data_IF_534557937444
#
_entry.id   IF_534557937444
#
_cell.length_a   1.000
_cell.length_b   1.000
_cell.length_c   1.000
_cell.angle_alpha   90.00
_cell.angle_beta   90.00
_cell.angle_gamma   90.00
#
_symmetry.space_group_name_H-M   'P 1'
#
loop_
_entity.id
_entity.type
_entity.pdbx_description
1 polymer ?
#
# COMPACT_ATOMS: atom_id res chain seq x y z
N UNK A 1 45.99 -66.20 24.82
CA UNK A 1 45.90 -65.52 23.49
C UNK A 1 45.28 -64.53 23.38
N UNK A 2 45.88 -63.01 23.40
CA UNK A 2 45.72 -62.03 23.15
C UNK A 2 44.86 -61.45 22.37
N UNK A 3 43.43 -60.80 22.57
CA UNK A 3 43.39 -60.05 21.51
C UNK A 3 42.00 -58.30 21.97
N UNK A 4 42.67 -57.67 22.11
CA UNK A 4 41.78 -56.59 22.23
C UNK A 4 39.93 -56.43 22.35
N UNK A 5 39.90 -55.36 23.51
CA UNK A 5 38.95 -54.71 23.89
C UNK A 5 38.19 -54.01 22.12
N UNK A 6 37.28 -53.73 22.36
CA UNK A 6 36.15 -52.13 21.85
C UNK A 6 35.07 -52.40 22.40
N UNK A 7 35.63 -51.04 23.73
CA UNK A 7 34.36 -50.61 24.19
C UNK A 7 33.76 -49.81 23.34
N UNK A 8 32.65 -50.40 22.77
CA UNK A 8 31.25 -50.15 22.29
C UNK A 8 30.79 -48.92 23.41
N UNK A 9 31.33 -47.65 22.96
CA UNK A 9 31.25 -46.28 23.51
C UNK A 9 29.68 -46.19 23.71
N UNK A 10 28.59 -46.25 24.87
CA UNK A 10 27.38 -45.69 24.55
C UNK A 10 27.55 -44.19 25.02
N UNK A 11 27.56 -43.50 23.90
CA UNK A 11 27.63 -42.21 24.11
C UNK A 11 26.35 -41.77 25.19
N UNK A 12 26.58 -41.35 26.22
CA UNK A 12 25.86 -40.57 26.89
C UNK A 12 25.08 -39.47 26.56
N UNK A 13 24.37 -39.95 25.22
CA UNK A 13 23.68 -38.07 25.36
C UNK A 13 23.16 -37.56 26.45
N UNK A 14 23.87 -36.13 26.98
CA UNK A 14 23.05 -35.57 27.94
C UNK A 14 21.76 -34.43 26.88
N UNK A 15 20.96 -34.86 26.95
CA UNK A 15 19.65 -34.32 26.46
C UNK A 15 19.79 -32.81 27.41
N UNK A 16 20.17 -31.42 27.01
CA UNK A 16 19.53 -30.25 27.72
C UNK A 16 18.90 -30.40 27.29
N UNK A 17 18.08 -30.08 28.06
CA UNK A 17 16.46 -29.73 28.35
C UNK A 17 16.28 -27.92 27.32
N UNK A 18 15.67 -28.26 26.37
CA UNK A 18 15.23 -27.20 25.48
C UNK A 18 16.79 -26.48 24.42
N UNK A 19 17.13 -27.99 24.08
CA UNK A 19 18.43 -27.42 23.25
C UNK A 19 17.95 -27.55 22.00
N UNK A 20 16.90 -27.89 21.45
CA UNK A 20 16.33 -27.95 19.78
C UNK A 20 15.70 -26.32 19.79
N UNK A 21 15.26 -25.73 21.30
CA UNK A 21 14.47 -23.86 20.67
C UNK A 21 15.93 -23.84 20.73
N UNK A 22 16.84 -23.91 21.45
CA UNK A 22 18.31 -22.98 21.09
C UNK A 22 18.86 -22.89 20.37
N UNK A 23 19.31 -24.27 19.93
CA UNK A 23 19.61 -24.29 18.32
C UNK A 23 18.76 -24.02 17.30
N UNK A 24 17.15 -23.82 17.49
CA UNK A 24 16.11 -23.00 16.18
C UNK A 24 16.55 -21.68 16.34
N UNK A 25 16.49 -20.93 17.91
CA UNK A 25 17.00 -19.75 18.28
C UNK A 25 18.35 -19.25 17.48
N UNK A 26 19.14 -19.87 17.66
CA UNK A 26 20.78 -19.25 17.15
C UNK A 26 20.56 -19.31 15.72
N UNK A 27 20.06 -20.09 15.01
CA UNK A 27 19.68 -20.48 13.39
C UNK A 27 19.18 -19.16 13.00
N UNK A 28 18.53 -18.85 13.87
CA UNK A 28 17.49 -17.44 13.62
C UNK A 28 17.94 -16.38 13.52
N UNK A 29 19.03 -16.05 14.37
CA UNK A 29 19.88 -15.15 14.87
C UNK A 29 20.95 -15.40 13.53
N UNK A 30 21.42 -16.27 13.31
CA UNK A 30 22.23 -16.55 12.13
C UNK A 30 21.82 -16.27 10.85
N UNK A 31 20.77 -16.22 10.48
CA UNK A 31 19.79 -15.88 9.40
C UNK A 31 19.60 -13.90 9.46
N UNK A 32 19.26 -13.79 10.20
CA UNK A 32 19.17 -12.23 10.46
C UNK A 32 20.54 -11.44 10.36
N UNK A 33 21.50 -12.20 10.72
CA UNK A 33 22.85 -11.95 10.13
C UNK A 33 23.41 -11.93 9.02
N UNK A 34 22.91 -12.62 8.47
CA UNK A 34 23.14 -12.82 6.76
C UNK A 34 24.46 -14.17 7.00
N UNK A 35 24.54 -14.85 7.90
CA UNK A 35 25.21 -16.09 8.37
C UNK A 35 24.72 -17.24 7.91
N UNK A 36 24.54 -17.22 6.30
CA UNK A 36 23.56 -18.70 6.01
C UNK A 36 24.06 -19.97 6.44
N UNK A 37 25.13 -19.85 6.22
CA UNK A 37 25.86 -21.39 6.65
C UNK A 37 25.96 -21.34 8.06
N UNK A 38 26.30 -20.58 9.07
CA UNK A 38 26.55 -21.15 10.46
C UNK A 38 24.85 -21.58 10.60
N UNK A 39 23.50 -20.56 9.96
CA UNK A 39 22.58 -20.98 10.42
C UNK A 39 21.79 -21.68 9.98
N UNK A 40 22.45 -22.67 8.88
CA UNK A 40 21.94 -24.00 8.35
C UNK A 40 22.94 -25.09 9.33
N UNK A 41 23.98 -24.91 9.63
CA UNK A 41 24.36 -25.79 10.65
C UNK A 41 23.84 -25.88 11.88
N UNK A 42 23.14 -24.90 12.57
CA UNK A 42 22.57 -24.85 14.11
C UNK A 42 20.70 -25.33 13.43
N UNK A 43 20.37 -25.10 12.12
CA UNK A 43 18.95 -25.56 12.09
C UNK A 43 19.27 -26.94 11.90
N UNK A 44 20.10 -27.46 11.05
CA UNK A 44 20.15 -29.09 11.27
C UNK A 44 20.51 -30.09 12.14
N UNK A 45 21.02 -29.51 13.43
CA UNK A 45 21.19 -29.64 14.48
C UNK A 45 20.01 -29.64 14.98
N UNK A 46 18.77 -28.47 15.32
CA UNK A 46 18.10 -28.60 15.80
C UNK A 46 17.14 -29.75 15.73
N UNK A 47 17.08 -29.56 13.66
CA UNK A 47 16.48 -30.84 13.11
C UNK A 47 16.36 -32.01 13.85
N UNK A 48 17.84 -32.61 14.11
CA UNK A 48 18.32 -33.82 14.08
C UNK A 48 17.73 -33.91 16.24
N UNK A 49 16.82 -33.05 16.52
CA UNK A 49 16.37 -33.40 17.83
C UNK A 49 15.06 -33.43 17.66
N UNK A 50 14.43 -32.12 16.87
CA UNK A 50 12.72 -32.52 16.31
C UNK A 50 13.01 -32.32 14.84
N UNK A 51 12.58 -33.66 14.61
CA UNK A 51 12.49 -33.68 12.98
C UNK A 51 10.73 -33.50 12.57
N UNK A 52 9.92 -33.02 13.94
CA UNK A 52 8.85 -32.52 13.06
C UNK A 52 8.58 -31.48 12.98
N UNK A 53 9.68 -30.52 13.30
CA UNK A 53 9.65 -28.85 13.51
C UNK A 53 9.71 -28.37 12.10
N UNK A 54 7.95 -28.16 11.76
CA UNK A 54 7.99 -27.19 10.51
C UNK A 54 8.54 -25.44 10.77
N UNK A 55 9.26 -25.16 11.78
CA UNK A 55 9.76 -23.62 11.77
C UNK A 55 11.05 -24.30 11.69
N UNK A 56 11.68 -25.29 12.00
CA UNK A 56 13.44 -25.72 11.57
C UNK A 56 13.11 -25.70 10.21
N UNK A 57 12.47 -26.63 9.28
CA UNK A 57 12.24 -26.64 8.38
C UNK A 57 12.65 -25.37 7.20
N UNK A 58 11.30 -24.31 7.77
CA UNK A 58 11.35 -23.16 7.42
C UNK A 58 12.53 -22.27 7.31
N UNK A 59 13.22 -22.45 8.59
CA UNK A 59 14.46 -21.74 8.54
C UNK A 59 15.15 -21.96 7.11
N UNK A 60 15.74 -23.91 7.88
CA UNK A 60 16.70 -24.33 6.55
C UNK A 60 16.17 -24.24 4.85
N UNK A 61 15.00 -24.10 4.36
CA UNK A 61 14.58 -23.61 3.02
C UNK A 61 15.02 -22.05 2.99
N UNK A 62 15.04 -21.21 4.25
CA UNK A 62 15.18 -19.81 3.74
C UNK A 62 16.72 -19.62 3.74
N UNK A 63 17.65 -19.91 4.51
CA UNK A 63 18.88 -20.26 4.35
C UNK A 63 19.60 -21.14 3.80
N UNK A 64 19.15 -21.92 3.21
CA UNK A 64 19.96 -22.75 1.77
C UNK A 64 19.52 -21.70 0.69
N UNK A 65 18.19 -21.01 0.77
CA UNK A 65 18.08 -19.92 -0.65
C UNK A 65 18.88 -18.69 -0.94
N UNK A 66 18.83 -18.38 0.31
CA UNK A 66 19.97 -17.27 0.63
C UNK A 66 21.18 -17.92 0.64
N UNK A 67 21.78 -18.98 0.76
CA UNK A 67 22.94 -19.23 0.75
C UNK A 67 23.05 -19.71 -1.07
N UNK A 68 22.38 -19.56 -2.16
CA UNK A 68 22.23 -19.66 -3.15
C UNK A 68 22.05 -21.38 -3.66
N UNK A 69 21.93 -22.25 -1.78
CA UNK A 69 21.67 -23.85 -2.75
C UNK A 69 20.24 -24.16 -3.04
N UNK A 70 19.73 -23.87 -3.99
CA UNK A 70 18.55 -23.48 -4.38
C UNK A 70 17.91 -24.52 -4.65
N UNK A 71 18.72 -25.68 -5.25
CA UNK A 71 18.21 -26.92 -5.55
C UNK A 71 18.20 -27.67 -4.11
N UNK A 72 18.73 -27.75 -3.27
CA UNK A 72 18.51 -27.89 -1.94
C UNK A 72 17.13 -27.39 -0.82
N UNK A 73 17.03 -26.01 -1.45
CA UNK A 73 15.87 -25.53 -0.37
C UNK A 73 14.87 -26.19 -1.65
N UNK A 74 14.35 -26.47 -2.40
CA UNK A 74 13.69 -26.93 -3.16
C UNK A 74 13.24 -28.80 -2.39
N UNK A 75 14.13 -29.11 -2.50
CA UNK A 75 14.32 -30.48 -2.19
C UNK A 75 13.28 -30.60 -0.52
N UNK A 76 14.13 -30.00 0.25
CA UNK A 76 13.14 -29.59 1.35
C UNK A 76 12.32 -29.00 1.55
N UNK A 77 11.60 -27.97 0.85
CA UNK A 77 9.90 -27.16 0.72
C UNK A 77 9.32 -28.49 0.36
N UNK A 78 9.43 -29.51 -1.01
CA UNK A 78 9.01 -30.66 -1.47
C UNK A 78 8.82 -31.32 -0.14
N UNK A 79 9.83 -31.71 0.61
CA UNK A 79 9.28 -32.18 1.50
C UNK A 79 8.45 -31.97 2.35
N UNK A 80 8.55 -30.59 2.78
CA UNK A 80 7.19 -29.99 3.98
C UNK A 80 5.99 -30.12 3.03
N UNK A 81 5.84 -30.14 1.47
CA UNK A 81 4.52 -30.22 1.45
C UNK A 81 4.13 -31.70 1.31
N UNK A 82 4.87 -32.67 0.89
CA UNK A 82 4.93 -34.08 1.34
C UNK A 82 4.45 -34.48 2.28
N UNK A 83 4.86 -34.35 3.21
CA UNK A 83 4.64 -34.45 4.76
C UNK A 83 3.75 -33.43 5.03
N UNK A 84 3.11 -32.88 4.87
CA UNK A 84 1.84 -31.85 5.32
C UNK A 84 3.18 -30.92 6.69
N UNK A 85 3.68 -30.68 6.76
CA UNK A 85 4.64 -30.12 7.53
C UNK A 85 4.61 -28.18 7.40
N UNK A 86 4.19 -27.53 8.52
CA UNK A 86 3.76 -26.12 8.29
C UNK A 86 2.15 -25.68 7.94
N UNK A 87 2.14 -24.41 7.75
CA UNK A 87 1.03 -24.01 6.98
C UNK A 87 0.97 -23.88 5.12
N UNK A 88 -0.40 -24.73 4.91
CA UNK A 88 0.10 -25.32 3.71
C UNK A 88 0.23 -23.85 2.55
N UNK A 89 -0.16 -23.01 2.60
CA UNK A 89 -0.15 -21.80 1.67
C UNK A 89 1.33 -21.05 1.62
N UNK A 90 2.08 -21.17 3.27
CA UNK A 90 3.11 -20.37 3.23
C UNK A 90 4.09 -21.46 2.58
N UNK A 91 3.90 -22.45 2.62
CA UNK A 91 5.23 -24.11 2.24
C UNK A 91 4.81 -23.66 0.77
N UNK A 92 3.86 -23.36 -0.11
CA UNK A 92 3.17 -23.42 -1.51
C UNK A 92 3.96 -22.18 -1.84
N UNK A 93 3.70 -21.22 -1.53
CA UNK A 93 4.43 -19.99 -1.92
C UNK A 93 5.79 -20.55 -1.73
N UNK A 94 6.56 -20.98 -0.56
CA UNK A 94 8.05 -21.09 -0.73
C UNK A 94 8.28 -21.52 -1.85
N UNK A 95 7.84 -22.71 -2.19
CA UNK A 95 8.03 -23.71 -3.37
C UNK A 95 8.07 -22.94 -4.49
N UNK A 96 6.61 -22.59 -4.92
CA UNK A 96 6.74 -21.24 -5.82
C UNK A 96 8.17 -20.53 -6.71
N UNK A 97 8.38 -19.97 -5.33
CA UNK A 97 9.27 -18.93 -5.44
C UNK A 97 10.86 -19.54 -5.87
N UNK A 98 11.18 -20.97 -5.19
CA UNK A 98 12.26 -21.70 -5.21
C UNK A 98 12.59 -22.43 -7.21
N UNK A 99 11.15 -22.94 -7.30
CA UNK A 99 10.98 -22.96 -8.55
C UNK A 99 10.97 -22.08 -10.26
N UNK A 100 10.23 -20.54 -9.50
CA UNK A 100 10.99 -19.49 -10.32
C UNK A 100 12.65 -19.26 -10.52
N UNK A 101 12.91 -19.44 -9.16
CA UNK A 101 14.60 -18.82 -9.62
C UNK A 101 15.42 -19.99 -9.75
N UNK A 102 14.74 -21.36 -9.84
CA UNK A 102 15.80 -22.15 -11.22
C UNK A 102 14.90 -22.46 -12.35
N UNK A 103 14.34 -21.64 -12.36
CA UNK A 103 13.31 -21.02 -14.02
C UNK A 103 12.21 -22.27 -14.36
N UNK A 104 11.95 -23.45 -13.42
CA UNK A 104 11.74 -24.89 -13.56
C UNK A 104 9.88 -24.22 -13.28
N UNK A 105 9.43 -23.43 -14.54
CA UNK A 105 8.38 -22.72 -14.89
C UNK A 105 7.12 -23.52 -15.03
N UNK A 106 7.82 -25.11 -16.09
CA UNK A 106 6.82 -25.79 -16.28
C UNK A 106 6.07 -26.95 -14.77
N UNK A 107 6.51 -26.71 -13.87
CA UNK A 107 6.49 -27.25 -12.65
C UNK A 107 6.25 -26.07 -11.37
N UNK A 108 5.82 -24.87 -12.25
CA UNK A 108 5.06 -23.43 -11.01
C UNK A 108 3.82 -23.54 -12.38
N UNK A 109 3.40 -23.84 -13.56
CA UNK A 109 2.62 -23.52 -13.79
C UNK A 109 1.74 -25.47 -13.36
N UNK A 110 2.05 -26.26 -13.72
CA UNK A 110 1.76 -27.28 -13.15
C UNK A 110 1.06 -27.68 -11.51
N UNK A 111 1.96 -27.33 -11.31
CA UNK A 111 1.38 -26.71 -9.64
C UNK A 111 0.15 -25.82 -8.98
N UNK A 112 0.23 -24.21 -9.58
CA UNK A 112 -0.45 -23.83 -9.36
C UNK A 112 -1.86 -24.13 -9.91
N UNK A 113 -1.76 -24.58 -11.30
CA UNK A 113 -3.50 -25.19 -11.93
C UNK A 113 -3.71 -26.22 -10.93
N UNK A 114 -3.08 -27.18 -10.44
CA UNK A 114 -3.62 -28.45 -9.63
C UNK A 114 -3.97 -27.36 -8.39
N UNK A 115 -3.28 -26.84 -7.65
CA UNK A 115 -3.84 -25.80 -6.48
C UNK A 115 -5.30 -24.93 -6.75
N UNK A 116 -5.37 -24.42 -7.94
CA UNK A 116 -6.92 -24.02 -8.31
C UNK A 116 -7.71 -24.83 -8.42
N UNK A 117 -7.25 -26.05 -9.07
CA UNK A 117 -8.48 -27.43 -9.21
C UNK A 117 -8.99 -27.79 -7.77
N UNK A 118 -8.06 -27.79 -6.83
CA UNK A 118 -8.85 -28.48 -5.59
C UNK A 118 -9.47 -27.59 -4.93
N UNK A 119 -9.77 -26.16 -4.96
CA UNK A 119 -10.33 -25.68 -4.71
C UNK A 119 -10.61 -24.67 -2.70
N UNK A 120 -9.30 -25.13 -2.72
CA UNK A 120 -8.97 -24.79 -1.02
C UNK A 120 -8.09 -23.54 -0.84
N UNK A 121 -7.76 -22.75 -1.89
CA UNK A 121 -7.22 -21.62 -1.91
C UNK A 121 -8.23 -19.88 -1.12
N UNK A 122 -7.70 -19.87 -0.19
CA UNK A 122 -8.09 -18.75 0.28
C UNK A 122 -8.57 -17.30 -0.99
N UNK A 123 -9.92 -16.52 -0.45
CA UNK A 123 -10.33 -15.95 -1.85
C UNK A 123 -9.10 -14.31 -1.91
N UNK A 124 -8.63 -14.61 -1.02
CA UNK A 124 -7.69 -13.36 -0.64
C UNK A 124 -6.55 -13.73 -1.76
N UNK A 125 -6.15 -14.86 -1.90
CA UNK A 125 -4.66 -15.63 -2.24
C UNK A 125 -5.24 -16.02 -3.60
N UNK A 126 -6.78 -16.22 -4.58
CA UNK A 126 -6.87 -16.19 -5.67
C UNK A 126 -5.65 -15.28 -6.81
N UNK A 127 -5.46 -14.32 -6.48
CA UNK A 127 -5.02 -12.99 -7.90
C UNK A 127 -3.61 -13.49 -7.73
N UNK A 128 -2.88 -13.57 -6.38
CA UNK A 128 -1.43 -14.00 -6.20
C UNK A 128 -1.50 -15.48 -7.11
N UNK A 129 -2.08 -16.15 -6.80
CA UNK A 129 -1.72 -17.82 -7.43
C UNK A 129 -1.82 -17.39 -9.19
N UNK A 130 -2.94 -16.75 -9.28
CA UNK A 130 -3.20 -16.46 -11.04
C UNK A 130 -2.33 -15.68 -11.27
N UNK A 131 -1.64 -14.58 -11.13
CA UNK A 131 -0.81 -13.70 -11.64
C UNK A 131 1.08 -15.08 -11.90
N UNK A 132 1.28 -15.55 -10.66
CA UNK A 132 2.26 -16.77 -11.35
C UNK A 132 1.90 -17.20 -12.20
N UNK A 133 0.97 -18.31 -12.16
CA UNK A 133 0.25 -19.05 -13.45
C UNK A 133 0.72 -18.21 -14.67
N UNK A 134 0.47 -17.16 -14.80
CA UNK A 134 0.24 -16.43 -16.51
C UNK A 134 2.03 -16.02 -16.45
N UNK A 135 3.22 -15.85 -15.42
CA UNK A 135 4.15 -15.43 -15.50
C UNK A 135 4.47 -16.50 -15.82
N UNK A 136 4.07 -18.02 -15.13
CA UNK A 136 5.10 -18.89 -15.71
C UNK A 136 4.61 -19.67 -17.09
N UNK A 137 3.40 -19.28 -17.38
CA UNK A 137 2.93 -19.79 -18.87
C UNK A 137 4.08 -18.79 -20.05
N UNK A 138 3.83 -18.21 -19.36
CA UNK A 138 5.09 -17.04 -20.25
C UNK A 138 6.23 -17.32 -20.41
N UNK A 139 6.94 -17.32 -19.42
CA UNK A 139 8.28 -18.04 -19.20
C UNK A 139 8.53 -19.38 -20.17
N UNK A 140 7.10 -20.38 -20.49
CA UNK A 140 7.50 -21.47 -20.74
C UNK A 140 7.73 -21.36 -23.00
N UNK A 141 6.41 -20.51 -22.86
CA UNK A 141 6.17 -20.36 -24.19
C UNK A 141 7.64 -19.63 -24.99
N UNK A 142 8.28 -19.29 -24.69
CA UNK A 142 9.77 -18.74 -25.06
C UNK A 142 9.66 -17.34 -25.55
N UNK A 143 8.52 -16.63 -25.09
CA UNK A 143 8.49 -14.91 -24.71
C UNK A 143 9.65 -14.54 -24.48
N UNK A 144 11.06 -14.80 -25.23
CA UNK A 144 12.38 -14.42 -24.18
C UNK A 144 13.09 -12.74 -25.68
N UNK A 145 11.91 -12.15 -25.40
CA UNK A 145 12.92 -10.58 -25.61
C UNK A 145 13.02 -10.26 -23.99
N UNK A 146 14.37 -11.07 -23.41
CA UNK A 146 15.27 -10.70 -22.44
C UNK A 146 16.30 -8.79 -23.10
N UNK A 147 14.85 -8.28 -22.80
CA UNK A 147 15.44 -6.33 -22.75
C UNK A 147 16.59 -6.95 -21.60
N UNK A 148 17.69 -6.47 -21.79
CA UNK A 148 18.55 -6.35 -20.51
C UNK A 148 18.56 -6.05 -19.07
N UNK A 149 19.14 -6.82 -18.16
CA UNK A 149 18.80 -6.33 -16.79
C UNK A 149 19.60 -5.09 -16.25
N UNK A 150 18.53 -4.06 -16.23
CA UNK A 150 18.34 -2.71 -15.90
C UNK A 150 17.14 -2.66 -15.92
N UNK A 151 16.85 -1.97 -14.20
CA UNK A 151 15.90 -1.32 -13.68
C UNK A 151 14.70 -0.64 -14.93
N UNK A 152 13.77 -1.69 -15.39
CA UNK A 152 12.39 -1.24 -16.12
C UNK A 152 11.14 -1.74 -15.72
N UNK A 153 9.99 -1.74 -15.24
CA UNK A 153 9.34 -0.85 -15.67
C UNK A 153 9.36 -1.23 -16.92
N UNK A 154 8.19 -2.54 -16.99
CA UNK A 154 7.13 -2.50 -18.93
C UNK A 154 6.15 -3.21 -18.26
N UNK A 155 4.96 -2.60 -18.06
CA UNK A 155 3.26 -2.59 -18.39
C UNK A 155 2.90 -3.73 -18.44
N UNK A 156 1.96 -3.96 -17.05
CA UNK A 156 1.04 -4.54 -17.39
C UNK A 156 0.40 -4.68 -18.66
N UNK A 157 0.26 -5.38 -19.71
CA UNK A 157 -1.11 -5.79 -20.92
C UNK A 157 -2.02 -5.46 -20.45
N UNK A 158 -3.51 -4.49 -19.79
CA UNK A 158 -4.37 -4.39 -20.02
C UNK A 158 -5.32 -5.31 -19.10
N UNK A 159 -5.46 -5.07 -17.85
CA UNK A 159 -6.76 -4.54 -17.63
C UNK A 159 -6.42 -2.82 -17.62
N UNK A 160 -6.73 -2.26 -18.26
CA UNK A 160 -6.64 -0.85 -18.72
C UNK A 160 -7.39 -0.40 -17.92
N UNK A 161 -5.97 0.12 -16.97
CA UNK A 161 -6.47 0.74 -15.64
C UNK A 161 -7.50 2.41 -15.91
N UNK A 162 -7.86 2.73 -16.46
CA UNK A 162 -8.97 3.80 -17.24
C UNK A 162 -9.51 4.50 -15.83
N UNK A 163 -8.98 5.07 -15.29
CA UNK A 163 -9.03 6.19 -14.10
C UNK A 163 -10.69 7.06 -14.59
N UNK A 164 -11.29 6.91 -15.72
CA UNK A 164 -12.43 8.04 -16.10
C UNK A 164 -13.30 7.04 -16.42
N UNK A 165 -13.50 5.29 -16.20
CA UNK A 165 -14.24 4.66 -16.22
C UNK A 165 -15.19 4.65 -14.56
N UNK A 166 -14.07 4.75 -13.41
CA UNK A 166 -14.67 5.03 -12.58
C UNK A 166 -15.70 6.26 -12.40
N UNK A 167 -16.91 6.25 -12.43
CA UNK A 167 -17.79 7.41 -11.84
C UNK A 167 -18.04 7.40 -10.53
N UNK A 168 -18.50 6.13 -10.01
CA UNK A 168 -18.96 5.87 -8.82
C UNK A 168 -17.73 6.58 -7.76
N UNK A 169 -18.22 6.99 -6.80
CA UNK A 169 -17.11 7.51 -5.81
C UNK A 169 -16.49 6.64 -4.75
N UNK A 170 -17.36 5.45 -5.02
CA UNK A 170 -16.78 4.36 -4.07
C UNK A 170 -15.76 3.49 -4.87
N UNK A 171 -16.03 3.41 -5.82
CA UNK A 171 -14.67 3.01 -7.07
C UNK A 171 -13.77 3.70 -7.23
N UNK A 172 -13.88 4.95 -7.35
CA UNK A 172 -12.62 6.20 -7.40
C UNK A 172 -11.80 5.89 -5.81
N UNK A 173 -12.54 5.62 -4.67
CA UNK A 173 -11.89 5.06 -3.72
C UNK A 173 -11.56 3.76 -3.35
N UNK A 174 -11.65 2.96 -4.39
CA UNK A 174 -11.31 1.55 -4.28
C UNK A 174 -9.98 1.80 -5.28
N UNK A 175 -10.83 2.37 -6.39
CA UNK A 175 -8.62 2.40 -7.06
C UNK A 175 -7.63 3.02 -6.72
N UNK A 176 -7.87 3.83 -5.83
CA UNK A 176 -7.09 5.02 -5.20
C UNK A 176 -6.25 3.81 -4.21
N UNK A 177 -7.09 3.37 -3.08
CA UNK A 177 -6.54 2.27 -2.41
C UNK A 177 -6.19 1.26 -3.31
N UNK A 178 -6.07 0.62 -4.34
CA UNK A 178 -5.57 -0.39 -4.40
C UNK A 178 -4.27 0.22 -4.94
N UNK A 179 -3.82 1.59 -5.57
CA UNK A 179 -2.84 2.08 -6.45
C UNK A 179 -1.98 2.50 -5.04
N UNK A 180 -2.03 3.17 -4.01
CA UNK A 180 -1.54 3.17 -2.89
C UNK A 180 -0.69 1.62 -1.98
N UNK A 181 -1.54 0.83 -2.57
CA UNK A 181 -0.55 -0.65 -2.27
C UNK A 181 0.38 -1.24 -3.32
N UNK A 182 0.38 -0.53 -4.22
CA UNK A 182 0.96 -1.41 -5.49
C UNK A 182 2.27 0.04 -5.82
N UNK A 183 3.05 -0.77 -6.60
CA UNK A 183 4.44 0.04 -7.12
C UNK A 183 3.40 0.68 -8.34
N UNK A 184 3.20 2.22 -7.97
CA UNK A 184 2.63 3.04 -9.16
C UNK A 184 3.18 3.82 -10.40
N UNK A 185 5.01 3.06 -10.89
CA UNK A 185 5.61 3.56 -11.77
C UNK A 185 4.57 2.89 -13.20
N UNK A 186 4.11 1.72 -13.26
CA UNK A 186 3.44 1.31 -14.50
C UNK A 186 2.01 2.78 -14.54
N UNK A 187 2.00 3.09 -13.77
CA UNK A 187 0.42 3.94 -13.97
C UNK A 187 0.47 5.52 -13.79
N UNK A 188 2.12 6.07 -13.40
CA UNK A 188 2.60 7.48 -13.45
C UNK A 188 2.04 7.99 -14.76
N UNK A 189 2.11 7.83 -16.19
CA UNK A 189 1.47 8.42 -16.83
C UNK A 189 0.11 8.81 -17.15
N UNK A 190 -0.84 7.63 -17.04
CA UNK A 190 -2.02 7.58 -16.88
C UNK A 190 -2.54 8.68 -15.67
N UNK A 191 -1.73 8.36 -14.13
CA UNK A 191 -2.20 9.48 -13.21
C UNK A 191 -1.78 10.96 -13.56
N UNK A 192 -1.04 10.97 -14.30
CA UNK A 192 -0.75 12.40 -14.79
C UNK A 192 -1.28 12.90 -15.76
N UNK A 193 -1.76 12.46 -16.32
CA UNK A 193 -2.79 12.48 -17.98
C UNK A 193 -4.56 12.88 -17.02
N UNK A 194 -4.62 12.21 -16.02
CA UNK A 194 -6.25 12.18 -15.37
C UNK A 194 -6.38 13.50 -14.24
N UNK A 195 -4.85 13.58 -14.08
CA UNK A 195 -4.66 14.56 -13.47
C UNK A 195 -4.45 16.11 -13.84
N UNK A 196 -4.08 15.99 -14.90
CA UNK A 196 -3.91 17.01 -16.24
C UNK A 196 -5.14 17.40 -16.64
N UNK A 197 -6.51 16.70 -17.02
CA UNK A 197 -7.51 16.28 -17.66
C UNK A 197 -8.12 17.43 -16.99
N UNK A 198 -9.40 18.03 -18.04
CA UNK A 198 -10.51 18.66 -17.42
C UNK A 198 -11.67 17.74 -16.50
N UNK A 199 -11.40 16.77 -17.45
CA UNK A 199 -12.83 15.91 -16.91
C UNK A 199 -12.58 14.84 -15.96
N UNK A 200 -11.17 14.49 -14.98
CA UNK A 200 -10.94 14.14 -14.46
C UNK A 200 -11.38 14.64 -12.91
N UNK A 201 -11.79 13.41 -12.40
CA UNK A 201 -12.65 14.31 -10.66
C UNK A 201 -11.75 14.62 -9.50
N UNK A 202 -12.26 15.64 -9.11
CA UNK A 202 -11.63 16.41 -8.55
C UNK A 202 -10.88 15.88 -7.26
N UNK A 203 -11.94 14.82 -6.21
CA UNK A 203 -11.64 13.83 -5.40
C UNK A 203 -10.31 13.01 -5.95
N UNK A 204 -10.60 12.26 -6.71
CA UNK A 204 -9.83 11.28 -7.54
C UNK A 204 -8.47 12.03 -7.49
N UNK A 205 -8.33 13.28 -8.25
CA UNK A 205 -7.20 13.63 -8.40
C UNK A 205 -6.28 14.22 -6.70
N UNK A 206 -6.58 14.11 -5.87
CA UNK A 206 -6.32 14.82 -4.82
C UNK A 206 -5.46 13.54 -4.14
N UNK A 207 -6.29 12.60 -4.36
CA UNK A 207 -5.95 11.25 -3.97
C UNK A 207 -4.63 10.59 -4.62
N UNK A 208 -4.88 10.80 -5.90
CA UNK A 208 -4.00 10.22 -6.59
C UNK A 208 -2.53 11.18 -6.42
N UNK A 209 -2.64 12.52 -6.16
CA UNK A 209 -1.31 13.29 -5.90
C UNK A 209 -0.95 12.92 -4.39
N UNK A 210 -1.85 12.48 -3.77
CA UNK A 210 -1.16 12.15 -2.11
C UNK A 210 -0.40 10.67 -2.46
N UNK A 211 -0.85 10.34 -3.53
CA UNK A 211 -0.08 8.68 -3.85
C UNK A 211 1.03 8.72 -4.33
N UNK A 212 0.88 9.92 -4.89
CA UNK A 212 2.58 9.97 -6.07
C UNK A 212 3.40 10.74 -4.48
N UNK A 213 3.01 11.75 -3.75
CA UNK A 213 3.68 12.09 -2.67
C UNK A 213 4.44 11.15 -1.77
N UNK A 214 3.21 10.24 -1.11
CA UNK A 214 3.82 9.27 -0.67
C UNK A 214 4.87 7.95 -1.16
N UNK A 215 4.89 7.60 -2.35
CA UNK A 215 5.53 7.08 -3.40
C UNK A 215 7.11 8.28 -3.34
N UNK A 216 6.86 9.23 -3.36
CA UNK A 216 8.32 10.11 -3.48
C UNK A 216 8.53 10.37 -4.86
N UNK A 217 7.30 10.32 -5.74
CA UNK A 217 7.72 10.45 -7.05
C UNK A 217 7.77 12.53 -7.03
N UNK A 218 9.58 12.61 -7.73
CA UNK A 218 9.52 14.14 -7.53
C UNK A 218 9.52 14.49 -8.70
N UNK A 219 9.09 14.20 -9.92
CA UNK A 219 8.81 14.92 -11.17
C UNK A 219 7.62 16.37 -11.44
N UNK A 220 8.18 16.78 -12.07
CA UNK A 220 6.75 17.75 -12.28
C UNK A 220 5.30 17.39 -12.49
N UNK A 221 4.20 17.75 -12.20
CA UNK A 221 2.82 17.39 -12.71
C UNK A 221 1.85 18.24 -12.36
N UNK A 222 1.64 18.37 -14.00
CA UNK A 222 0.48 19.37 -14.50
C UNK A 222 -0.84 18.95 -13.83
N UNK A 223 -1.65 19.73 -13.05
CA UNK A 223 -2.80 19.53 -11.87
C UNK A 223 -3.95 20.21 -12.69
N UNK A 224 -5.22 20.14 -13.19
CA UNK A 224 -6.28 20.87 -13.62
C UNK A 224 -7.57 20.72 -12.37
N UNK A 225 -7.91 21.50 -11.80
CA UNK A 225 -9.33 21.45 -11.69
C UNK A 225 -9.96 22.56 -11.18
N UNK A 226 -11.35 22.48 -11.17
CA UNK A 226 -12.27 23.67 -11.50
C UNK A 226 -11.66 25.49 -12.42
N UNK A 227 -11.17 24.77 -13.66
CA UNK A 227 -10.49 25.92 -14.42
C UNK A 227 -9.39 26.37 -14.39
N UNK A 228 -8.77 25.92 -12.92
CA UNK A 228 -7.34 26.48 -12.82
C UNK A 228 -6.48 25.18 -13.03
N UNK A 229 -5.21 25.94 -13.60
CA UNK A 229 -3.95 24.72 -13.66
C UNK A 229 -2.87 25.58 -13.65
N UNK A 230 -2.33 24.59 -12.97
CA UNK A 230 -0.71 25.20 -12.32
C UNK A 230 0.17 23.46 -12.14
N UNK A 231 1.34 23.62 -12.27
CA UNK A 231 2.36 22.49 -12.19
C UNK A 231 2.66 22.47 -10.57
N UNK A 232 2.77 21.06 -9.89
CA UNK A 232 3.15 20.93 -8.61
C UNK A 232 4.64 20.07 -8.99
N UNK A 233 5.21 20.03 -7.93
CA UNK A 233 6.43 18.96 -7.40
C UNK A 233 6.05 18.15 -5.97
N UNK A 234 4.82 16.73 -6.64
CA UNK A 234 4.29 15.93 -5.64
C UNK A 234 4.87 15.57 -4.17
N UNK A 235 6.53 15.31 -4.50
CA UNK A 235 7.47 15.40 -3.04
C UNK A 235 7.60 16.52 -2.18
N UNK A 236 6.92 17.59 -2.98
CA UNK A 236 7.24 18.69 -2.37
C UNK A 236 5.78 19.38 -2.12
N UNK A 237 4.37 18.97 -2.17
CA UNK A 237 3.32 19.01 -1.11
C UNK A 237 3.42 18.63 -0.24
N UNK A 238 2.56 19.59 0.46
CA UNK A 238 2.44 19.47 1.88
C UNK A 238 1.39 18.47 2.82
N UNK A 239 1.09 18.17 3.70
CA UNK A 239 0.42 17.29 4.13
C UNK A 239 -1.19 17.97 4.03
N UNK A 240 -2.03 17.41 4.23
CA UNK A 240 -3.17 18.07 3.75
C UNK A 240 -3.67 18.96 5.34
N UNK A 241 -3.29 18.06 6.07
CA UNK A 241 -3.57 18.99 7.88
C UNK A 241 -2.58 20.05 7.54
N UNK A 242 -1.35 20.39 7.13
CA UNK A 242 -0.39 21.53 6.59
C UNK A 242 -1.19 22.42 6.01
N UNK A 243 -1.24 22.00 5.29
CA UNK A 243 -1.95 22.93 3.80
C UNK A 243 -3.27 23.96 4.12
N UNK A 244 -4.00 22.53 5.24
CA UNK A 244 -5.39 23.03 5.94
C UNK A 244 -4.79 24.43 6.71
N UNK A 245 -4.16 23.96 7.73
CA UNK A 245 -3.70 25.09 8.81
C UNK A 245 -2.67 26.49 8.07
N UNK A 246 -1.92 26.16 7.04
CA UNK A 246 -1.18 26.91 6.16
C UNK A 246 -2.32 28.58 5.52
N UNK A 247 -3.62 27.63 5.60
CA UNK A 247 -4.51 28.63 4.44
C UNK A 247 -4.72 29.80 6.05
N UNK A 248 -4.74 29.49 7.06
CA UNK A 248 -5.24 30.37 7.95
C UNK A 248 -6.76 30.60 8.38
N UNK A 249 -8.02 29.41 7.39
CA UNK A 249 -9.19 29.82 7.85
C UNK A 249 -9.73 29.17 9.07
N UNK A 250 -9.21 27.80 9.60
CA UNK A 250 -9.71 27.22 10.65
C UNK A 250 -8.63 28.22 11.88
N UNK A 251 -7.76 29.23 11.49
CA UNK A 251 -7.54 30.06 12.80
C UNK A 251 -8.56 31.11 12.92
N UNK A 252 -8.51 31.65 11.61
CA UNK A 252 -10.10 32.88 12.00
C UNK A 252 -11.38 32.17 12.35
N UNK A 253 -12.10 31.08 12.24
CA UNK A 253 -13.04 30.39 13.22
C UNK A 253 -13.10 29.94 13.88
N UNK A 254 -11.52 29.68 14.82
CA UNK A 254 -11.61 29.07 15.96
C UNK A 254 -11.61 30.84 16.67
N UNK A 255 -11.16 31.39 16.23
CA UNK A 255 -11.32 32.97 17.24
C UNK A 255 -12.41 33.22 17.23
N UNK A 256 -13.47 32.86 16.71
CA UNK A 256 -15.08 33.59 16.83
C UNK A 256 -15.93 32.51 16.95
N UNK A 257 -15.67 31.27 17.27
CA UNK A 257 -16.81 30.37 17.07
C UNK A 257 -16.44 29.11 18.64
N UNK A 258 -14.76 28.91 18.52
CA UNK A 258 -14.42 27.55 19.56
C UNK A 258 -14.88 27.64 21.10
N UNK A 259 -14.46 29.31 21.40
CA UNK A 259 -14.87 29.24 22.92
C UNK A 259 -16.73 29.65 22.84
N UNK A 260 -17.20 29.74 22.05
CA UNK A 260 -18.72 30.36 22.10
C UNK A 260 -19.46 28.73 22.13
N UNK A 261 -19.03 28.02 20.67
CA UNK A 261 -20.09 26.91 20.39
C UNK A 261 -18.81 26.06 20.11
N UNK A 262 -18.42 25.40 21.01
CA UNK A 262 -17.27 24.71 20.47
C UNK A 262 -17.67 23.37 19.35
N UNK A 263 -19.21 22.86 19.22
CA UNK A 263 -19.61 21.74 18.45
C UNK A 263 -19.98 22.34 17.19
N UNK A 264 -20.56 23.57 16.97
CA UNK A 264 -20.14 24.29 15.39
C UNK A 264 -18.91 24.17 15.34
N UNK A 265 -17.57 24.68 15.92
CA UNK A 265 -16.78 24.84 15.73
C UNK A 265 -16.06 23.37 15.39
N UNK A 266 -16.36 22.31 15.57
CA UNK A 266 -16.02 20.88 15.49
C UNK A 266 -16.18 20.44 13.78
N UNK A 267 -18.02 21.26 13.83
CA UNK A 267 -18.89 21.08 12.36
C UNK A 267 -17.72 21.32 11.16
N UNK A 268 -17.78 23.25 11.52
CA UNK A 268 -16.68 23.96 10.52
C UNK A 268 -15.91 23.05 9.95
N UNK A 269 -15.24 22.97 10.81
CA UNK A 269 -13.63 21.98 10.34
C UNK A 269 -13.73 20.95 9.98
N UNK A 270 -14.55 20.04 10.04
CA UNK A 270 -15.13 18.74 8.84
C UNK A 270 -15.28 19.32 7.94
N UNK A 271 -16.10 20.34 7.75
CA UNK A 271 -16.89 21.29 5.93
C UNK A 271 -15.63 21.58 5.92
N UNK A 272 -14.52 22.17 6.42
CA UNK A 272 -13.40 22.91 5.73
C UNK A 272 -12.42 22.09 5.15
N UNK A 273 -11.94 21.15 6.03
CA UNK A 273 -11.57 19.53 5.55
C UNK A 273 -11.80 18.96 4.37
N UNK A 274 -13.52 19.14 4.41
CA UNK A 274 -13.99 18.70 3.28
C UNK A 274 -13.81 19.35 1.88
N UNK A 275 -13.60 20.82 1.62
CA UNK A 275 -13.61 21.29 0.66
C UNK A 275 -12.36 21.63 0.59
N UNK A 276 -11.03 21.99 1.12
CA UNK A 276 -9.86 21.86 0.96
C UNK A 276 -9.45 20.48 0.95
N UNK A 277 -9.88 19.51 1.48
CA UNK A 277 -9.51 18.67 0.26
C UNK A 277 -9.68 18.48 -1.00
N UNK A 278 -10.90 18.80 -1.77
CA UNK A 278 -10.99 19.25 -3.29
C UNK A 278 -10.03 20.19 -3.79
N UNK A 279 -10.40 21.35 -3.02
CA UNK A 279 -9.51 22.16 -3.69
C UNK A 279 -7.99 21.85 -3.66
N UNK A 280 -7.36 20.89 -3.03
CA UNK A 280 -5.89 20.93 -2.78
C UNK A 280 -4.90 20.38 -4.37
N UNK A 281 -4.29 20.77 -4.71
CA UNK A 281 -2.84 21.49 -4.04
C UNK A 281 -2.93 23.03 -3.89
N UNK A 282 -4.15 23.60 -4.89
CA UNK A 282 -3.97 25.01 -4.78
C UNK A 282 -4.11 26.22 -4.06
N UNK A 283 -3.73 26.90 -3.81
CA UNK A 283 -3.45 28.16 -2.49
C UNK A 283 -4.59 28.78 -2.65
N UNK A 284 -5.79 28.88 -2.20
CA UNK A 284 -6.67 29.80 -1.79
C UNK A 284 -7.24 30.78 -3.53
N UNK A 285 -7.17 29.58 -4.36
CA UNK A 285 -7.15 30.37 -6.18
C UNK A 285 -8.51 31.35 -6.32
N UNK A 286 -9.53 31.30 -5.19
CA UNK A 286 -10.60 32.54 -5.03
C UNK A 286 -10.80 33.09 -3.73
N UNK A 287 -10.45 34.74 -3.52
CA UNK A 287 -10.87 35.46 -2.06
C UNK A 287 -9.75 34.93 -1.22
N UNK A 288 -9.49 35.72 -0.23
CA UNK A 288 -8.92 35.52 0.95
C UNK A 288 -9.56 34.49 1.93
N UNK A 289 -8.78 34.16 3.13
CA UNK A 289 -8.93 33.50 3.98
C UNK A 289 -10.27 33.60 5.10
N UNK A 290 -10.29 34.93 5.00
CA UNK A 290 -11.54 35.97 5.85
C UNK A 290 -12.80 35.35 5.25
N UNK A 291 -12.63 35.30 3.98
CA UNK A 291 -14.06 35.05 2.79
C UNK A 291 -14.33 33.61 3.14
N UNK A 292 -13.04 32.69 2.96
CA UNK A 292 -13.50 31.30 3.38
C UNK A 292 -14.40 31.02 4.99
N UNK A 293 -13.53 31.95 6.07
CA UNK A 293 -13.93 31.16 7.33
C UNK A 293 -15.57 32.12 7.22
N UNK A 294 -15.88 33.11 6.60
CA UNK A 294 -17.25 33.88 6.88
C UNK A 294 -18.25 33.23 6.20
N UNK A 295 -17.90 32.55 5.05
CA UNK A 295 -18.48 31.76 4.28
C UNK A 295 -18.78 30.07 4.61
N UNK A 296 -17.93 29.29 4.91
CA UNK A 296 -17.71 28.15 6.08
C UNK A 296 -18.72 28.95 7.21
N UNK A 297 -18.61 29.83 7.93
CA UNK A 297 -19.63 29.80 9.31
C UNK A 297 -20.77 29.98 8.81
N UNK A 298 -21.17 30.78 7.34
CA UNK A 298 -22.91 30.74 7.12
C UNK A 298 -23.24 29.63 7.12
N UNK A 299 -22.51 28.78 6.05
CA UNK A 299 -23.41 27.41 5.96
C UNK A 299 -23.70 26.63 6.91
N UNK A 300 -22.32 26.24 7.72
CA UNK A 300 -23.00 25.67 8.88
C UNK A 300 -23.80 26.38 9.76
N UNK A 301 -24.30 27.30 9.95
CA UNK A 301 -25.26 28.21 10.67
C UNK A 301 -26.16 28.05 9.51
N UNK A 302 -26.37 27.90 8.15
CA UNK A 302 -27.40 27.19 7.47
C UNK A 302 -27.61 25.93 7.65
N UNK A 303 -26.80 25.00 7.75
CA UNK A 303 -27.17 23.54 8.00
C UNK A 303 -27.86 23.73 9.74
N UNK A 304 -28.18 24.00 10.74
CA UNK A 304 -28.61 24.23 11.89
C UNK A 304 -29.80 24.96 11.74
N UNK A 305 -30.07 25.89 10.42
CA UNK A 305 -31.22 26.08 10.12
C UNK A 305 -31.25 27.94 10.80
N UNK A 306 -31.04 28.33 11.02
CA UNK A 306 -30.33 29.67 11.24
C UNK A 306 -30.75 30.63 9.97
N UNK A 307 -31.28 31.80 10.02
CA UNK A 307 -31.97 32.57 8.87
C UNK A 307 -31.10 34.13 8.86
N UNK A 308 -29.32 33.91 9.42
CA UNK A 308 -29.11 35.05 9.96
C UNK A 308 -28.30 35.69 8.04
N UNK A 309 -28.46 36.56 7.72
CA UNK A 309 -27.66 36.90 6.45
C UNK A 309 -26.16 36.92 5.80
N UNK A 310 -25.77 36.83 5.10
CA UNK A 310 -24.50 36.69 4.90
C UNK A 310 -23.69 37.27 4.99
N UNK A 311 -24.26 39.03 4.97
CA UNK A 311 -23.88 40.29 5.11
C UNK A 311 -23.01 39.81 6.62
N UNK A 312 -23.60 39.16 7.49
CA UNK A 312 -23.14 39.47 8.91
C UNK A 312 -21.85 38.69 9.33
N UNK A 313 -21.76 37.57 8.54
CA UNK A 313 -20.48 36.46 8.42
C UNK A 313 -19.66 37.73 7.82
N UNK A 314 -19.73 37.56 6.94
CA UNK A 314 -18.94 39.05 6.21
C UNK A 314 -17.64 40.36 6.83
N UNK A 315 -18.98 40.65 7.98
CA UNK A 315 -18.69 41.55 8.66
C UNK A 315 -17.63 41.23 10.03
N UNK A 316 -18.10 39.69 10.54
CA UNK A 316 -17.79 39.02 11.48
C UNK A 316 -16.08 39.05 11.13
N UNK A 317 -15.99 38.44 10.03
CA UNK A 317 -14.66 37.87 9.39
C UNK A 317 -13.44 39.01 9.09
N UNK A 318 -13.72 40.62 8.88
CA UNK A 318 -13.69 41.64 7.71
C UNK A 318 -13.31 41.16 6.58
N UNK A 319 -14.25 40.54 5.92
CA UNK A 319 -14.16 39.86 4.30
C UNK A 319 -15.03 41.00 3.64
N UNK A 320 -14.94 40.96 2.84
CA UNK A 320 -15.59 41.58 1.46
C UNK A 320 -17.05 41.14 0.74
N UNK A 321 -18.50 41.52 1.10
CA UNK A 321 -19.30 40.58 0.98
C UNK A 321 -19.18 40.54 -0.63
N UNK A 322 -19.05 40.75 -1.71
CA UNK A 322 -19.03 40.24 -2.79
C UNK A 322 -17.82 39.15 -2.98
N UNK A 323 -17.04 39.09 -2.22
CA UNK A 323 -15.30 38.03 -1.93
C UNK A 323 -15.94 36.58 -1.32
N UNK A 324 -17.14 36.64 -0.23
CA UNK A 324 -17.40 36.14 0.40
C UNK A 324 -18.48 35.22 -0.53
N UNK A 325 -19.83 36.15 -1.06
CA UNK A 325 -20.36 35.24 -2.41
C UNK A 325 -19.66 34.87 -3.12
N UNK A 326 -18.55 35.09 -3.81
CA UNK A 326 -18.37 33.96 -5.11
C UNK A 326 -17.28 33.04 -4.05
N UNK A 327 -16.91 33.29 -2.95
CA UNK A 327 -16.53 31.86 -1.96
C UNK A 327 -17.50 31.13 -1.85
N UNK A 328 -18.80 31.39 -1.27
CA UNK A 328 -20.03 30.64 -1.37
C UNK A 328 -20.22 30.09 -1.95
N UNK A 329 -20.59 30.79 -3.17
CA UNK A 329 -20.80 30.35 -5.02
C UNK A 329 -20.07 29.04 -5.46
N UNK A 330 -19.10 28.97 -4.86
CA UNK A 330 -17.77 27.79 -5.08
C UNK A 330 -17.76 27.18 -4.08
N UNK A 331 -18.08 26.77 -2.47
CA UNK A 331 -18.14 25.82 -2.08
C UNK A 331 -19.70 25.33 -2.06
N UNK A 332 -20.50 25.94 -2.60
CA UNK A 332 -22.10 25.16 -3.26
C UNK A 332 -21.96 23.82 -4.00
N UNK A 333 -20.99 24.41 -5.45
CA UNK A 333 -20.29 23.73 -5.99
C UNK A 333 -19.58 22.36 -5.52
N UNK A 334 -18.47 22.71 -4.68
CA UNK A 334 -17.67 21.61 -4.13
C UNK A 334 -18.91 20.73 -3.27
N UNK A 335 -19.91 20.85 -2.71
CA UNK A 335 -20.81 20.52 -1.89
C UNK A 335 -21.43 19.15 -2.90
N UNK A 336 -21.96 20.21 -4.32
CA UNK A 336 -22.35 19.55 -4.93
C UNK A 336 -21.71 18.32 -6.20
N UNK A 337 -20.39 18.12 -5.91
CA UNK A 337 -19.19 17.16 -6.10
C UNK A 337 -19.02 16.42 -4.81
N UNK A 338 -19.09 16.61 -3.63
CA UNK A 338 -18.67 15.63 -2.42
C UNK A 338 -20.00 14.63 -1.87
N UNK A 339 -20.90 15.46 -2.05
CA UNK A 339 -22.25 14.63 -1.68
C UNK A 339 -22.94 13.30 -2.31
N UNK A 340 -22.22 12.32 -3.41
CA UNK A 340 -22.25 10.99 -4.10
C UNK A 340 -20.92 10.25 -3.24
N UNK A 341 -19.98 10.93 -2.36
CA UNK A 341 -19.05 10.36 -1.98
C UNK A 341 -18.39 9.78 -0.64
N UNK A 342 -20.00 10.40 0.27
CA UNK A 342 -19.79 9.78 1.53
C UNK A 342 -21.01 9.33 2.07
#
# INVERSE_FOLDING_TARGET
MFMDKRESKKDNVILFPGLEKRLLEKGLDYLKQQKYRDAIQFLEQALDHDPENSEVYVGLVLANYEAGNTHQAKEIVAEMLRSGLGDYIQVIDMYLMILVQLNEYNEVVTTIEALLEEREIPADKHEHFIRMLEFGRRMLNGETEMEPVESFDEEPEEEELNLFDYKNPNDQVMVAAGLAKENIRPYIIKIREYVASEEGHPFLKTMLLNILNEQEYAEETHVHKFGWAESFNPVHLPELKDYIEESGVIQLLSREIESDDPVLFENVQRLVERYFFLVYPFQLPIGQASAWAAACHFIANEYYGFEDPLESFAEIYNSQIAETEQVLDFIRMLEEISYPII
#
